data_IF_235727629935
#
_entry.id   IF_235727629935
#
_cell.length_a   1.000
_cell.length_b   1.000
_cell.length_c   1.000
_cell.angle_alpha   90.00
_cell.angle_beta   90.00
_cell.angle_gamma   90.00
#
_symmetry.space_group_name_H-M   'P 1'
#
loop_
_entity.id
_entity.type
_entity.pdbx_description
1 polymer ?
#
# COMPACT_ATOMS: atom_id res chain seq x y z
N UNK A 1 27.35 14.28 -32.80
CA UNK A 1 27.99 12.78 -32.55
C UNK A 1 29.26 12.35 -31.58
N UNK A 2 30.12 13.69 -32.68
CA UNK A 2 31.45 13.99 -31.80
C UNK A 2 31.20 14.06 -30.24
N UNK A 3 30.50 15.45 -29.90
CA UNK A 3 30.00 16.32 -29.09
C UNK A 3 28.78 14.93 -27.57
N UNK A 4 28.06 13.65 -28.31
CA UNK A 4 27.31 13.14 -27.53
C UNK A 4 28.48 12.34 -26.71
N UNK A 5 29.39 11.56 -27.46
CA UNK A 5 30.42 10.46 -27.64
C UNK A 5 31.29 11.32 -25.93
N UNK A 6 31.61 12.61 -26.24
CA UNK A 6 32.31 13.17 -25.39
C UNK A 6 32.24 13.06 -24.03
N UNK A 7 30.59 13.45 -23.77
CA UNK A 7 29.52 13.71 -22.75
C UNK A 7 29.50 12.13 -22.43
N UNK A 8 29.25 11.04 -22.97
CA UNK A 8 29.42 9.74 -22.58
C UNK A 8 30.56 9.17 -21.66
N UNK A 9 31.72 9.79 -22.64
CA UNK A 9 32.74 9.21 -21.98
C UNK A 9 33.30 10.09 -20.53
N UNK A 10 33.00 11.60 -20.51
CA UNK A 10 33.06 12.06 -19.49
C UNK A 10 31.87 11.53 -18.00
N UNK A 11 31.05 11.15 -18.33
CA UNK A 11 30.00 10.25 -17.08
C UNK A 11 30.49 8.92 -17.01
N UNK A 12 31.05 8.17 -17.97
CA UNK A 12 31.79 7.22 -17.59
C UNK A 12 32.93 7.08 -16.93
N UNK A 13 33.51 8.26 -17.13
CA UNK A 13 34.73 8.45 -16.28
C UNK A 13 34.54 9.01 -14.76
N UNK A 14 33.46 9.82 -14.77
CA UNK A 14 33.26 10.54 -13.62
C UNK A 14 32.73 9.39 -12.47
N UNK A 15 31.68 8.56 -13.41
CA UNK A 15 31.03 7.21 -12.70
C UNK A 15 32.15 6.57 -11.95
N UNK A 16 32.74 5.95 -13.00
CA UNK A 16 34.34 5.43 -12.63
C UNK A 16 35.06 5.16 -11.48
N UNK A 17 35.25 6.68 -11.50
CA UNK A 17 35.84 7.10 -10.16
C UNK A 17 35.32 7.43 -9.17
N UNK A 18 34.22 7.59 -9.39
CA UNK A 18 33.45 7.30 -8.04
C UNK A 18 33.15 6.08 -7.25
N UNK A 19 32.90 5.38 -7.93
CA UNK A 19 32.66 3.79 -7.70
C UNK A 19 33.89 3.41 -7.71
N UNK A 20 35.51 3.66 -7.70
CA UNK A 20 36.76 3.22 -7.64
C UNK A 20 36.69 4.28 -5.84
N UNK A 21 36.52 4.64 -5.73
CA UNK A 21 36.82 5.43 -4.51
C UNK A 21 35.88 5.41 -3.45
N UNK A 22 34.91 4.55 -3.66
CA UNK A 22 33.54 3.98 -3.27
C UNK A 22 33.89 3.01 -2.40
N UNK A 23 34.78 2.30 -2.66
CA UNK A 23 34.67 0.35 -2.97
C UNK A 23 35.17 0.54 -1.20
N UNK A 24 34.32 1.02 -0.55
CA UNK A 24 34.58 0.55 1.24
C UNK A 24 33.70 -0.78 1.42
N UNK A 25 33.97 -1.45 2.67
CA UNK A 25 33.94 -3.09 2.82
C UNK A 25 32.05 -2.62 3.05
N UNK A 26 31.52 -1.71 3.90
CA UNK A 26 30.03 -1.13 3.93
C UNK A 26 29.16 -1.05 2.45
N UNK A 27 30.04 -0.42 1.39
CA UNK A 27 29.17 -0.62 0.30
C UNK A 27 29.50 -1.42 -1.04
N UNK A 28 30.06 -2.60 -0.50
CA UNK A 28 30.26 -3.62 -1.11
C UNK A 28 29.18 -4.68 -0.49
N UNK A 29 29.04 -4.92 1.07
CA UNK A 29 27.93 -5.25 1.60
C UNK A 29 26.54 -4.86 0.92
N UNK A 30 26.30 -3.46 1.17
CA UNK A 30 25.25 -2.90 0.26
C UNK A 30 24.80 -3.43 -0.91
N UNK A 31 26.09 -3.65 -2.03
CA UNK A 31 25.38 -3.84 -3.53
C UNK A 31 24.97 -5.36 -3.57
N UNK A 32 25.79 -6.48 -2.58
CA UNK A 32 25.42 -7.89 -2.09
C UNK A 32 24.02 -8.06 -1.74
N UNK A 33 23.70 -7.08 -0.49
CA UNK A 33 22.52 -7.20 -0.55
C UNK A 33 21.12 -6.56 -1.22
N UNK A 34 21.39 -5.52 -2.01
CA UNK A 34 20.86 -5.03 -3.47
C UNK A 34 20.71 -6.34 -4.17
N UNK A 35 21.58 -6.75 -4.99
CA UNK A 35 21.94 -7.84 -5.88
C UNK A 35 20.64 -9.31 -4.91
N UNK A 36 20.82 -9.41 -3.75
CA UNK A 36 20.18 -10.71 -3.30
C UNK A 36 18.61 -10.36 -3.72
N UNK A 37 18.39 -8.88 -2.92
CA UNK A 37 16.89 -8.67 -3.05
C UNK A 37 16.61 -8.46 -4.42
N UNK A 38 17.06 -7.74 -5.60
CA UNK A 38 17.09 -8.29 -6.98
C UNK A 38 17.56 -9.35 -7.74
N UNK A 39 17.28 -10.17 -7.05
CA UNK A 39 17.37 -11.59 -7.83
C UNK A 39 16.26 -12.33 -7.90
N UNK A 40 15.37 -12.38 -6.83
CA UNK A 40 13.58 -12.78 -7.44
C UNK A 40 13.44 -12.35 -8.37
N UNK A 41 13.24 -11.09 -8.48
CA UNK A 41 12.92 -9.96 -9.44
C UNK A 41 13.44 -10.07 -10.99
N UNK A 42 14.65 -10.51 -11.29
CA UNK A 42 15.61 -10.62 -12.08
C UNK A 42 15.08 -12.44 -12.80
N UNK A 43 14.76 -13.00 -11.95
CA UNK A 43 14.71 -14.25 -12.28
C UNK A 43 12.98 -14.55 -12.66
N UNK A 44 12.08 -13.49 -12.15
CA UNK A 44 10.76 -13.34 -12.45
C UNK A 44 10.45 -12.99 -14.07
N UNK A 45 11.69 -11.79 -13.99
CA UNK A 45 11.57 -11.19 -15.27
C UNK A 45 12.34 -12.59 -16.31
N UNK A 46 13.31 -13.17 -16.03
CA UNK A 46 13.96 -14.00 -17.13
C UNK A 46 12.61 -15.19 -17.48
N UNK A 47 12.09 -15.45 -16.46
CA UNK A 47 10.84 -16.31 -16.57
C UNK A 47 9.58 -15.48 -17.63
N UNK A 48 9.59 -14.63 -17.71
CA UNK A 48 8.17 -13.70 -18.67
C UNK A 48 8.07 -14.41 -19.91
N UNK A 49 9.72 -14.47 -20.80
CA UNK A 49 9.67 -14.99 -22.04
C UNK A 49 9.39 -16.50 -22.62
N UNK A 50 9.33 -17.09 -21.27
CA UNK A 50 9.05 -18.35 -20.83
C UNK A 50 7.77 -19.09 -21.67
N UNK A 51 7.58 -19.95 -22.88
CA UNK A 51 5.96 -20.33 -23.26
C UNK A 51 5.79 -21.37 -21.58
N UNK A 52 4.71 -21.15 -21.46
CA UNK A 52 3.94 -21.76 -20.45
C UNK A 52 3.04 -22.28 -20.78
N UNK A 53 2.61 -23.44 -20.84
CA UNK A 53 1.53 -24.51 -21.49
C UNK A 53 0.06 -23.58 -21.36
N UNK A 54 0.38 -23.44 -19.65
CA UNK A 54 -0.85 -23.20 -19.11
C UNK A 54 -1.18 -21.57 -19.12
N UNK A 55 -0.63 -20.56 -19.67
CA UNK A 55 -0.28 -19.35 -20.04
C UNK A 55 -1.58 -18.89 -21.00
N UNK A 56 -1.61 -19.63 -21.84
CA UNK A 56 -3.26 -19.84 -22.93
C UNK A 56 -4.17 -19.85 -21.97
N UNK A 57 -4.58 -21.08 -21.18
CA UNK A 57 -5.50 -21.11 -19.94
C UNK A 57 -6.16 -19.79 -19.54
N UNK A 58 -4.50 -19.65 -18.86
CA UNK A 58 -4.70 -18.01 -17.85
C UNK A 58 -5.14 -16.95 -18.69
N UNK A 59 -4.43 -16.70 -19.18
CA UNK A 59 -5.09 -15.21 -19.98
C UNK A 59 -6.66 -15.62 -20.47
N UNK A 60 -6.76 -16.55 -21.33
CA UNK A 60 -8.38 -16.83 -22.16
C UNK A 60 -9.90 -17.08 -20.84
N UNK A 61 -9.33 -17.25 -19.33
CA UNK A 61 -10.20 -17.78 -18.94
C UNK A 61 -9.88 -16.98 -17.32
N UNK A 62 -8.99 -16.50 -16.91
CA UNK A 62 -8.65 -16.10 -15.57
C UNK A 62 -8.07 -14.71 -15.39
N UNK A 63 -7.26 -14.51 -16.57
CA UNK A 63 -6.97 -13.23 -15.82
C UNK A 63 -8.00 -11.71 -16.27
N UNK A 64 -8.38 -11.76 -16.85
CA UNK A 64 -9.70 -10.85 -16.65
C UNK A 64 -10.07 -10.57 -15.53
N UNK A 65 -10.52 -11.81 -15.00
CA UNK A 65 -11.25 -11.98 -13.47
C UNK A 65 -10.11 -11.61 -12.23
N UNK A 66 -9.35 -11.65 -12.43
CA UNK A 66 -7.92 -11.24 -11.51
C UNK A 66 -7.44 -10.24 -11.86
N UNK A 67 -7.70 -9.41 -13.00
CA UNK A 67 -7.41 -8.01 -13.12
C UNK A 67 -8.53 -7.30 -12.55
N UNK A 68 -9.63 -7.45 -12.91
CA UNK A 68 -10.73 -6.69 -12.06
C UNK A 68 -11.24 -7.26 -10.81
N UNK A 69 -11.11 -8.44 -10.26
CA UNK A 69 -11.05 -8.10 -9.15
C UNK A 69 -9.61 -7.71 -8.04
N UNK A 70 -8.79 -7.53 -8.46
CA UNK A 70 -7.73 -6.91 -8.20
C UNK A 70 -7.75 -5.09 -8.02
N UNK A 71 -8.43 -4.78 -8.98
CA UNK A 71 -8.16 -2.96 -9.48
C UNK A 71 -9.49 -3.13 -8.20
N UNK A 72 -10.90 -3.31 -8.19
CA UNK A 72 -11.73 -3.47 -7.33
C UNK A 72 -11.13 -3.50 -5.69
N UNK A 73 -10.56 -4.34 -5.24
CA UNK A 73 -9.78 -4.36 -3.90
C UNK A 73 -9.14 -2.76 -3.86
N UNK A 74 -8.08 -2.71 -4.71
CA UNK A 74 -7.38 -1.49 -4.86
C UNK A 74 -7.65 -0.15 -4.68
N UNK A 75 -8.72 0.03 -5.21
CA UNK A 75 -9.47 1.36 -5.40
C UNK A 75 -10.63 1.30 -4.06
N UNK A 76 -11.27 -0.07 -3.52
CA UNK A 76 -11.83 0.34 -2.86
C UNK A 76 -10.94 0.49 -1.44
N UNK A 77 -10.33 -0.18 -1.12
CA UNK A 77 -9.11 -0.39 -0.18
C UNK A 77 -8.41 0.76 0.06
N UNK A 78 -8.03 1.90 -1.00
CA UNK A 78 -7.64 3.01 -1.45
C UNK A 78 -8.13 4.08 -1.27
N UNK A 79 -9.62 4.02 -1.06
CA UNK A 79 -11.06 5.17 -1.10
C UNK A 79 -10.73 5.57 0.54
N UNK A 80 -11.02 4.28 1.15
CA UNK A 80 -11.26 3.67 2.48
C UNK A 80 -9.87 4.45 3.57
N UNK A 81 -9.15 3.58 3.08
CA UNK A 81 -7.93 4.06 3.82
C UNK A 81 -7.55 5.65 3.72
N UNK A 82 -7.70 5.84 2.74
CA UNK A 82 -7.58 7.63 2.24
C UNK A 82 -8.24 8.35 2.94
N UNK A 83 -10.05 8.17 2.88
CA UNK A 83 -11.12 8.51 4.19
C UNK A 83 -10.47 8.58 5.74
N UNK A 84 -10.66 7.72 5.87
CA UNK A 84 -10.01 7.35 7.59
C UNK A 84 -9.05 8.08 8.10
N UNK A 85 -7.77 7.94 7.23
CA UNK A 85 -6.29 8.44 6.98
C UNK A 85 -6.20 9.69 7.10
N UNK A 86 -6.82 10.50 6.56
CA UNK A 86 -6.88 11.73 5.90
C UNK A 86 -7.34 12.59 7.10
N UNK A 87 -9.05 11.87 7.29
CA UNK A 87 -9.78 12.35 8.43
C UNK A 87 -9.51 12.41 9.81
N UNK A 88 -8.74 11.10 10.11
CA UNK A 88 -8.25 10.99 11.55
C UNK A 88 -6.87 12.20 11.47
N UNK A 89 -6.47 12.30 10.95
CA UNK A 89 -5.18 13.22 10.34
C UNK A 89 -5.58 14.75 10.94
N UNK A 90 -6.86 15.32 9.54
CA UNK A 90 -7.11 16.61 9.91
C UNK A 90 -8.31 16.84 11.27
N UNK A 91 -8.96 15.88 12.08
CA UNK A 91 -9.29 15.69 13.24
C UNK A 91 -8.15 16.10 14.47
N UNK A 92 -7.24 15.22 14.21
CA UNK A 92 -6.40 15.29 15.85
C UNK A 92 -5.72 16.78 15.23
N UNK A 93 -5.53 16.67 14.18
CA UNK A 93 -4.25 18.26 13.82
C UNK A 93 -4.89 19.46 14.15
N UNK A 94 -6.23 19.30 13.93
CA UNK A 94 -6.87 21.30 14.00
C UNK A 94 -7.85 20.93 15.27
N UNK A 95 -7.74 19.71 16.04
CA UNK A 95 -8.75 20.08 17.13
C UNK A 95 -7.99 19.58 18.60
N UNK A 96 -8.38 20.56 19.76
CA UNK A 96 -7.65 20.16 21.05
C UNK A 96 -8.80 19.44 22.03
N UNK A 97 -8.69 18.46 21.92
CA UNK A 97 -9.56 17.96 22.86
C UNK A 97 -9.07 16.79 23.85
N UNK A 98 -9.46 16.49 24.74
CA UNK A 98 -9.38 15.90 26.46
C UNK A 98 -8.52 14.59 25.64
N UNK A 99 -7.30 13.61 25.80
CA UNK A 99 -7.22 12.24 25.54
C UNK A 99 -6.49 12.45 24.29
N UNK A 100 -6.46 13.72 23.37
CA UNK A 100 -5.62 13.84 21.93
C UNK A 100 -4.20 12.80 21.74
N UNK A 101 -3.41 13.11 22.95
CA UNK A 101 -2.22 12.02 22.66
C UNK A 101 -2.07 10.59 22.70
N UNK A 102 -3.19 10.10 23.41
CA UNK A 102 -3.60 8.71 23.77
C UNK A 102 -4.23 8.50 22.14
N UNK A 103 -4.89 9.50 21.66
CA UNK A 103 -5.84 9.07 20.45
C UNK A 103 -5.18 8.42 19.37
N UNK A 104 -3.49 10.03 19.21
CA UNK A 104 -2.99 9.95 18.49
C UNK A 104 -1.97 8.69 18.13
N UNK A 105 -1.48 7.98 19.21
CA UNK A 105 -0.88 6.59 19.12
C UNK A 105 -1.63 5.01 18.83
N UNK A 106 -2.89 5.93 19.41
CA UNK A 106 -3.88 4.79 19.04
C UNK A 106 -4.70 3.99 17.74
N UNK A 107 -4.56 5.50 17.34
CA UNK A 107 -4.37 5.64 15.55
C UNK A 107 -3.42 4.97 15.12
N UNK A 108 -1.97 4.98 15.53
CA UNK A 108 -1.42 4.20 14.91
C UNK A 108 -0.51 2.55 15.20
N UNK A 109 -1.72 2.21 16.31
CA UNK A 109 -1.45 0.86 16.65
C UNK A 109 -1.99 -0.20 15.58
N UNK A 110 -3.08 -0.11 14.89
CA UNK A 110 -3.04 -1.13 13.25
C UNK A 110 -1.68 -1.31 12.45
N UNK A 111 -0.97 -0.30 12.82
CA UNK A 111 0.11 -0.58 12.24
C UNK A 111 1.19 -1.72 12.66
N UNK A 112 1.20 -1.92 13.41
CA UNK A 112 1.76 -2.96 14.47
C UNK A 112 1.55 -4.58 14.01
N UNK A 113 0.15 -4.67 13.21
CA UNK A 113 -0.32 -6.19 13.12
C UNK A 113 0.43 -6.17 11.85
N UNK A 114 0.68 -7.21 11.74
CA UNK A 114 1.24 -8.18 10.72
C UNK A 114 0.17 -8.40 10.09
N UNK A 115 0.12 -7.83 8.59
CA UNK A 115 -1.10 -7.83 7.28
C UNK A 115 -1.48 -10.04 7.41
N UNK A 116 -0.59 -10.71 7.57
CA UNK A 116 -1.28 -12.04 7.79
C UNK A 116 -2.11 -12.28 8.66
N UNK A 117 -1.42 -11.67 9.89
CA UNK A 117 -2.72 -11.88 11.16
C UNK A 117 -3.64 -11.52 10.62
N UNK A 118 -4.27 -10.27 10.25
CA UNK A 118 -5.39 -9.55 9.64
C UNK A 118 -6.22 -10.76 8.80
N UNK A 119 -5.18 -11.28 7.76
CA UNK A 119 -5.92 -12.21 6.60
C UNK A 119 -5.88 -13.00 7.39
N UNK A 120 -5.19 -13.76 8.87
CA UNK A 120 -6.16 -14.97 8.84
C UNK A 120 -7.49 -14.27 9.95
N UNK A 121 -7.61 -13.46 10.63
CA UNK A 121 -9.33 -13.09 11.22
C UNK A 121 -10.17 -12.76 10.24
N UNK A 122 -10.24 -12.76 8.99
CA UNK A 122 -10.81 -13.04 7.97
C UNK A 122 -11.87 -13.68 7.89
N UNK A 123 -11.22 -15.25 8.31
CA UNK A 123 -11.95 -16.71 8.07
C UNK A 123 -12.76 -16.79 9.50
N UNK A 124 -12.13 -16.05 10.30
CA UNK A 124 -13.04 -15.45 12.07
C UNK A 124 -14.07 -14.79 11.57
N UNK A 125 -13.67 -13.92 10.97
CA UNK A 125 -15.07 -12.94 11.08
C UNK A 125 -16.19 -13.26 9.87
N UNK A 126 -15.86 -14.60 8.91
CA UNK A 126 -16.47 -14.91 8.00
C UNK A 126 -17.31 -16.11 8.87
N UNK A 127 -17.04 -16.92 9.58
CA UNK A 127 -18.20 -17.86 10.34
C UNK A 127 -18.80 -16.77 10.99
N UNK A 128 -18.59 -15.88 11.60
CA UNK A 128 -19.33 -14.81 12.05
C UNK A 128 -20.93 -14.36 11.41
N UNK A 129 -21.13 -14.70 10.31
CA UNK A 129 -22.14 -14.16 9.22
C UNK A 129 -22.43 -15.47 8.64
N UNK A 130 -21.92 -17.37 8.83
CA UNK A 130 -22.25 -18.39 8.46
C UNK A 130 -24.01 -18.55 8.97
N UNK A 131 -24.15 -18.05 9.99
CA UNK A 131 -25.80 -18.49 10.48
C UNK A 131 -26.76 -17.52 9.85
N UNK A 132 -26.64 -16.22 8.88
CA UNK A 132 -26.85 -15.29 8.00
C UNK A 132 -27.01 -16.07 6.64
N UNK A 133 -25.92 -16.46 6.50
CA UNK A 133 -25.61 -17.30 5.06
C UNK A 133 -26.46 -18.45 4.84
N UNK A 134 -27.01 -18.80 6.27
CA UNK A 134 -27.53 -20.54 6.10
C UNK A 134 -28.94 -19.95 5.91
N UNK A 135 -29.38 -18.86 6.15
CA UNK A 135 -30.88 -18.35 6.50
C UNK A 135 -31.66 -18.26 4.69
N UNK A 136 -29.89 -16.99 4.30
CA UNK A 136 -30.34 -16.62 3.35
C UNK A 136 -30.59 -18.01 2.21
N UNK A 137 -29.39 -18.85 2.35
CA UNK A 137 -29.92 -20.13 1.87
C UNK A 137 -31.21 -20.78 1.31
N UNK A 138 -31.93 -20.87 3.06
CA UNK A 138 -33.01 -21.60 2.88
C UNK A 138 -34.26 -20.65 2.81
N UNK A 139 -33.97 -19.52 2.54
CA UNK A 139 -35.14 -18.48 2.07
C UNK A 139 -35.28 -17.57 0.82
N UNK A 140 -33.89 -17.79 0.34
CA UNK A 140 -34.05 -16.90 -1.01
C UNK A 140 -33.27 -17.57 -2.37
N UNK A 141 -32.75 -18.60 -1.65
CA UNK A 141 -32.37 -19.85 -3.04
C UNK A 141 -30.62 -19.61 -2.54
N UNK A 142 -30.09 -21.28 -3.77
CA UNK A 142 -28.67 -21.33 -3.46
C UNK A 142 -27.69 -20.23 -4.59
N UNK A 143 -28.17 -19.61 -5.40
CA UNK A 143 -27.67 -18.88 -6.75
C UNK A 143 -27.30 -17.34 -5.67
N UNK A 144 -28.47 -16.79 -5.70
CA UNK A 144 -28.67 -15.48 -4.71
C UNK A 144 -27.50 -15.44 -3.43
N UNK A 145 -27.49 -17.20 -2.75
CA UNK A 145 -26.53 -16.75 -1.59
C UNK A 145 -25.12 -16.72 -2.06
N UNK A 146 -25.09 -17.48 -3.21
CA UNK A 146 -23.39 -17.39 -3.44
C UNK A 146 -23.00 -15.90 -4.08
N UNK A 147 -23.87 -15.23 -4.44
CA UNK A 147 -23.61 -13.93 -4.95
C UNK A 147 -23.42 -13.18 -3.86
N UNK A 148 -24.03 -12.93 -2.74
CA UNK A 148 -24.60 -12.26 -1.54
C UNK A 148 -23.24 -12.62 -0.72
N UNK A 149 -22.79 -14.00 -0.51
CA UNK A 149 -21.13 -14.77 0.00
C UNK A 149 -19.90 -13.71 -0.95
N UNK A 150 -19.83 -13.59 -1.99
CA UNK A 150 -18.96 -13.14 -2.71
C UNK A 150 -18.33 -11.82 -2.52
N UNK A 151 -19.87 -10.77 -2.42
CA UNK A 151 -20.04 -9.46 -2.22
C UNK A 151 -19.74 -9.19 -0.46
N UNK A 152 -20.13 -9.91 0.49
CA UNK A 152 -19.88 -10.08 1.51
C UNK A 152 -17.89 -10.09 1.62
N UNK A 153 -17.78 -11.11 0.92
CA UNK A 153 -16.82 -11.62 1.35
C UNK A 153 -15.44 -9.82 0.51
N UNK A 154 -15.67 -9.63 -0.37
CA UNK A 154 -14.89 -8.37 -0.79
C UNK A 154 -14.70 -7.37 -0.19
N UNK A 155 -16.25 -6.67 0.65
CA UNK A 155 -16.35 -5.69 1.70
C UNK A 155 -15.48 -6.39 2.57
N UNK A 156 -15.99 -7.38 3.12
CA UNK A 156 -14.92 -7.64 4.48
C UNK A 156 -13.22 -7.50 4.29
N UNK A 157 -12.74 -8.46 3.13
CA UNK A 157 -11.77 -8.01 2.56
C UNK A 157 -10.96 -6.44 2.43
N UNK A 158 -11.71 -5.56 2.06
CA UNK A 158 -11.69 -4.26 1.92
C UNK A 158 -11.72 -3.19 2.96
N UNK A 159 -12.53 -3.95 3.76
CA UNK A 159 -12.45 -3.65 5.28
C UNK A 159 -10.97 -3.44 6.10
N UNK A 160 -11.28 -4.99 6.36
CA UNK A 160 -10.02 -5.46 7.21
C UNK A 160 -8.68 -4.44 6.40
N UNK A 161 -8.08 -4.57 5.13
CA UNK A 161 -6.90 -4.06 4.50
C UNK A 161 -7.27 -2.66 4.69
N UNK A 162 -8.50 -1.58 4.68
CA UNK A 162 -8.30 -0.43 4.93
C UNK A 162 -8.15 -0.13 6.38
N UNK A 163 -8.29 -0.86 6.90
CA UNK A 163 -8.05 -0.65 8.73
C UNK A 163 -6.49 -0.70 9.15
N UNK A 164 -5.68 -2.15 8.46
CA UNK A 164 -4.20 -2.21 8.02
C UNK A 164 -4.12 -0.74 8.07
N UNK A 165 -3.85 -0.36 6.41
CA UNK A 165 -3.41 0.28 5.65
C UNK A 165 -3.68 2.12 6.01
N UNK A 166 -4.87 2.12 6.64
CA UNK A 166 -5.14 3.73 6.97
C UNK A 166 -4.31 4.38 7.51
N UNK A 167 -2.80 4.07 8.91
CA UNK A 167 -1.91 4.48 9.68
C UNK A 167 -1.31 5.15 8.83
N UNK A 168 -0.60 4.36 7.32
CA UNK A 168 0.56 5.14 6.53
C UNK A 168 -0.36 6.65 5.61
N UNK A 169 -1.40 6.87 5.42
CA UNK A 169 -2.15 7.72 5.18
C UNK A 169 -2.57 9.03 6.46
N UNK A 170 -2.88 8.32 7.43
CA UNK A 170 -2.90 9.08 8.78
C UNK A 170 -1.13 10.14 8.95
N UNK A 171 -0.43 8.99 8.73
CA UNK A 171 0.99 9.66 9.07
C UNK A 171 1.64 10.63 7.92
N UNK A 172 1.44 9.74 7.30
CA UNK A 172 1.81 11.80 5.76
C UNK A 172 0.97 12.84 5.84
N UNK A 173 -0.28 12.44 6.19
CA UNK A 173 -1.49 13.57 5.72
C UNK A 173 -1.23 14.41 7.14
N UNK A 174 -0.99 13.67 8.34
CA UNK A 174 -0.95 14.50 9.50
C UNK A 174 0.32 15.15 8.90
N UNK A 175 1.59 14.60 8.86
CA UNK A 175 3.27 15.76 8.75
C UNK A 175 2.77 16.63 7.39
N UNK A 176 2.08 16.82 6.41
CA UNK A 176 1.68 17.47 5.80
C UNK A 176 0.62 18.58 6.03
N UNK A 177 -0.27 18.01 6.65
CA UNK A 177 -0.80 19.46 7.41
C UNK A 177 0.16 20.03 8.53
N UNK A 178 0.18 19.53 9.53
CA UNK A 178 1.61 20.13 10.48
C UNK A 178 2.18 21.38 9.80
N UNK A 179 2.90 20.71 8.47
CA UNK A 179 3.67 21.90 7.70
C UNK A 179 3.19 23.22 7.33
N UNK A 180 1.53 22.64 6.36
CA UNK A 180 1.27 23.41 5.69
C UNK A 180 0.67 24.53 7.19
N UNK A 181 0.12 24.44 8.14
CA UNK A 181 0.14 25.13 9.58
C UNK A 181 1.14 25.97 10.01
N UNK A 182 2.23 25.52 10.31
CA UNK A 182 3.48 26.09 10.58
C UNK A 182 3.55 27.35 9.66
N UNK A 183 3.60 27.31 8.36
CA UNK A 183 3.78 28.06 6.91
C UNK A 183 2.89 29.37 6.95
N UNK A 184 1.51 28.91 6.94
CA UNK A 184 0.20 29.91 7.45
C UNK A 184 0.99 31.06 7.93
N UNK A 185 1.36 30.37 9.44
CA UNK A 185 1.92 31.32 10.31
C UNK A 185 2.70 32.12 10.20
N UNK A 186 3.52 31.51 9.97
CA UNK A 186 4.57 32.23 9.21
C UNK A 186 4.44 33.65 8.43
N UNK A 187 3.30 33.11 7.27
CA UNK A 187 3.39 34.08 6.27
C UNK A 187 2.64 35.22 6.69
N UNK A 188 1.58 34.85 7.91
CA UNK A 188 0.41 35.53 8.80
C UNK A 188 1.51 36.88 9.55
N UNK A 189 2.43 36.24 10.38
CA UNK A 189 3.50 37.17 11.31
C UNK A 189 4.57 37.97 10.24
N UNK A 190 4.76 37.66 8.81
CA UNK A 190 5.65 38.53 7.61
C UNK A 190 4.43 39.85 7.61
N UNK A 191 2.93 39.40 7.21
CA UNK A 191 2.06 40.48 7.07
C UNK A 191 1.97 41.53 8.27
N UNK A 192 1.91 40.68 9.50
CA UNK A 192 1.67 41.63 10.65
C UNK A 192 0.22 41.46 11.59
N UNK A 193 -0.37 40.38 10.91
CA UNK A 193 -1.36 39.91 11.34
C UNK A 193 -1.00 38.57 12.71
N UNK A 194 -1.75 39.51 13.92
CA UNK A 194 -1.58 38.67 14.92
C UNK A 194 -2.25 37.01 15.07
#
# INVERSE_FOLDING_TARGET
IKELFTILKSVYNYLKKEFLLGVNAWNTLSILACLLVFLPIFLIILNVTSESENWLHIKENLLFNYIFSTLYLVIGVGIISTVIGVGCAWFVTYYNFSGRKYIEWLLILPMTIPTYIAAYSYYDILEIFSPFLIWCRKNIGLEETIMIENILIYFLVIILFSFVLYPYVYLSSKASLMIQGSRAIEAANTLGIP
#
